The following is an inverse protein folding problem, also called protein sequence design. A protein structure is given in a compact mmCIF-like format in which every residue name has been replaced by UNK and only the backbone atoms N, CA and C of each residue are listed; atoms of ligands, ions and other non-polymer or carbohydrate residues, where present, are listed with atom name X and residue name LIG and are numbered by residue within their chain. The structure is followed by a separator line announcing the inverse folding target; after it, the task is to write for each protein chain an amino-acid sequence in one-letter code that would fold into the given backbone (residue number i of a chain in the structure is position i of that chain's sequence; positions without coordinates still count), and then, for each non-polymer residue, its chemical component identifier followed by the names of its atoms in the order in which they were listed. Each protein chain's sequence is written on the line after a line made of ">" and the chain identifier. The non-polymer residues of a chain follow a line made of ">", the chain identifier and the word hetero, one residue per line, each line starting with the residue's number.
data_IF_834006299448
#
_entry.id   IF_834006299448
#
_cell.length_a   1.000
_cell.length_b   1.000
_cell.length_c   1.000
_cell.angle_alpha   90.00
_cell.angle_beta   90.00
_cell.angle_gamma   90.00
#
_symmetry.space_group_name_H-M   'P 1'
#
loop_
_entity.id
_entity.type
_entity.pdbx_description
1 polymer ?
#
# COMPACT_ATOMS: atom_id res chain seq x y z
N UNK A 1 3.46 11.30 8.42
CA UNK A 1 1.97 10.55 8.96
C UNK A 1 1.29 10.28 7.83
N UNK A 2 0.19 8.73 7.94
CA UNK A 2 -0.30 8.10 6.60
C UNK A 2 -0.66 9.53 5.55
N UNK A 3 -1.52 10.55 6.65
CA UNK A 3 -2.14 11.73 5.46
C UNK A 3 -0.99 12.33 4.93
N UNK A 4 0.65 12.59 5.24
CA UNK A 4 1.40 13.26 4.16
C UNK A 4 1.82 12.12 3.36
N UNK A 5 1.72 10.60 3.65
CA UNK A 5 2.17 9.83 2.54
C UNK A 5 1.02 10.34 1.94
N UNK A 6 -0.19 10.30 1.76
CA UNK A 6 -1.45 10.29 0.62
C UNK A 6 -1.50 11.91 0.08
N UNK A 7 -0.88 12.93 0.79
CA UNK A 7 -0.75 14.32 0.30
C UNK A 7 -0.17 14.35 -0.68
N UNK A 8 1.43 13.93 -0.62
CA UNK A 8 2.50 12.95 -1.54
C UNK A 8 2.04 12.42 -2.81
N UNK A 9 1.45 11.33 -3.19
CA UNK A 9 1.14 10.52 -3.76
C UNK A 9 -0.05 10.97 -4.81
N UNK A 10 -0.91 11.50 -4.11
CA UNK A 10 -2.01 11.91 -4.56
C UNK A 10 -1.61 13.75 -5.57
N UNK A 11 -1.27 14.03 -4.96
CA UNK A 11 -0.85 15.56 -5.10
C UNK A 11 -1.90 16.34 -4.48
N UNK A 12 -2.60 16.25 -3.32
CA UNK A 12 -3.59 16.88 -2.55
C UNK A 12 -2.57 17.59 -1.73
N UNK A 13 -3.48 18.39 -0.57
CA UNK A 13 -2.91 19.47 0.25
C UNK A 13 -3.82 19.09 1.69
N UNK A 14 -4.53 18.17 2.22
CA UNK A 14 -5.33 17.70 3.15
C UNK A 14 -4.56 18.14 4.59
N UNK A 15 -5.30 18.98 5.43
CA UNK A 15 -4.38 18.94 6.42
C UNK A 15 -5.38 18.46 8.03
N UNK A 16 -4.65 17.62 8.62
CA UNK A 16 -5.33 16.83 9.62
C UNK A 16 -6.56 17.31 10.47
N UNK A 17 -6.44 18.90 10.66
CA UNK A 17 -7.57 19.59 11.45
C UNK A 17 -8.56 19.65 9.84
N UNK A 18 -8.87 19.38 8.78
CA UNK A 18 -9.70 19.11 8.07
C UNK A 18 -10.58 18.16 7.48
N UNK A 19 -9.98 17.13 7.96
CA UNK A 19 -10.54 15.70 7.41
C UNK A 19 -10.41 14.77 8.49
N UNK A 20 -11.24 13.84 8.60
CA UNK A 20 -12.02 12.63 9.46
C UNK A 20 -10.87 11.77 8.89
N UNK A 21 -10.18 10.97 9.53
CA UNK A 21 -9.70 9.75 8.80
C UNK A 21 -9.80 8.70 10.05
N UNK A 22 -10.06 7.37 8.76
CA UNK A 22 -10.35 6.16 9.80
C UNK A 22 -9.67 4.71 9.18
N UNK A 23 -8.77 4.55 9.59
CA UNK A 23 -7.86 3.47 9.58
C UNK A 23 -8.76 2.10 9.10
N UNK A 24 -8.92 1.57 7.97
CA UNK A 24 -9.55 -0.08 7.71
C UNK A 24 -8.38 -0.74 7.55
N UNK A 25 -8.63 -2.01 8.28
CA UNK A 25 -8.00 -3.47 8.09
C UNK A 25 -8.88 -4.77 8.03
N UNK A 26 -8.09 -5.19 6.68
CA UNK A 26 -8.51 -6.56 6.68
C UNK A 26 -8.06 -7.83 7.74
N UNK A 27 -9.34 -8.17 8.14
CA UNK A 27 -9.00 -9.19 9.15
C UNK A 27 -8.18 -10.45 8.37
N UNK A 28 -7.21 -10.83 8.99
CA UNK A 28 -6.77 -11.71 8.53
C UNK A 28 -6.74 -13.40 8.62
N UNK A 29 -8.11 -13.57 9.18
CA UNK A 29 -8.26 -14.81 10.10
C UNK A 29 -8.60 -15.79 9.04
N UNK A 30 -8.77 -15.54 7.82
CA UNK A 30 -9.53 -16.49 7.05
C UNK A 30 -8.65 -16.65 5.01
N UNK A 31 -8.01 -15.71 5.40
CA UNK A 31 -6.84 -15.96 4.16
C UNK A 31 -5.11 -16.06 4.61
N UNK A 32 -4.53 -16.25 4.76
CA UNK A 32 -3.63 -16.12 5.53
C UNK A 32 -2.30 -15.99 4.48
N UNK A 33 -2.76 -14.90 2.88
CA UNK A 33 -1.74 -14.96 2.25
C UNK A 33 -1.38 -13.30 1.81
N UNK A 34 -2.06 -12.55 2.70
CA UNK A 34 -1.78 -10.50 2.06
C UNK A 34 -0.95 -10.77 3.28
N UNK A 35 -0.06 -10.31 3.10
CA UNK A 35 0.92 -9.68 3.70
C UNK A 35 1.28 -8.16 3.62
N UNK A 36 0.69 -7.34 3.87
CA UNK A 36 0.85 -5.35 4.05
C UNK A 36 0.33 -4.83 2.95
N UNK A 37 -0.81 -4.17 3.16
CA UNK A 37 -1.72 -3.20 2.79
C UNK A 37 -2.13 -2.52 3.83
N UNK A 38 -2.09 -1.06 3.59
CA UNK A 38 -2.96 0.26 4.57
C UNK A 38 -4.13 0.69 3.58
N UNK A 39 -4.86 0.65 4.11
CA UNK A 39 -6.01 1.44 3.90
C UNK A 39 -6.93 2.02 4.99
N UNK A 40 -7.12 3.46 4.07
CA UNK A 40 -7.78 4.76 5.50
C UNK A 40 -8.91 4.83 4.06
N UNK A 41 -10.27 5.53 5.10
CA UNK A 41 -11.19 6.70 4.36
C UNK A 41 -10.57 8.06 5.00
N UNK A 42 -10.40 8.57 3.93
CA UNK A 42 -10.25 10.16 4.37
C UNK A 42 -11.03 10.68 3.81
N UNK A 43 -11.85 11.92 3.83
CA UNK A 43 -13.11 12.90 3.83
C UNK A 43 -13.74 12.00 3.09
N UNK A 44 -14.38 10.51 2.74
CA UNK A 44 -15.54 9.90 1.94
C UNK A 44 -14.64 9.59 0.96
N UNK A 45 -13.13 9.10 0.70
CA UNK A 45 -12.48 8.74 0.26
C UNK A 45 -11.91 7.41 0.13
N UNK A 46 -12.07 6.32 -0.05
CA UNK A 46 -11.26 5.13 -0.01
C UNK A 46 -9.82 4.99 -0.22
N UNK A 47 -9.26 5.40 0.22
CA UNK A 47 -7.23 5.27 -0.34
C UNK A 47 -6.65 3.89 0.02
N UNK A 48 -6.68 2.89 -0.81
CA UNK A 48 -5.86 2.23 -0.68
C UNK A 48 -4.31 1.93 -1.17
N UNK A 49 -3.62 1.69 -0.30
CA UNK A 49 -2.02 1.79 -0.17
C UNK A 49 -1.45 0.45 -0.63
N UNK A 50 -0.67 -0.63 -1.55
CA UNK A 50 0.01 -1.43 -1.72
C UNK A 50 1.12 -1.57 -1.91
N UNK A 51 1.53 -2.57 -0.77
CA UNK A 51 3.27 -2.57 -0.56
C UNK A 51 4.12 -2.78 -2.20
N UNK A 52 4.70 -1.90 -1.67
CA UNK A 52 6.08 -1.63 -2.50
C UNK A 52 6.70 -3.51 -2.99
N UNK A 53 6.96 -2.93 -4.69
CA UNK A 53 7.50 -4.18 -5.37
C UNK A 53 9.09 -3.49 -6.23
N UNK A 54 9.69 -4.17 -5.88
CA UNK A 54 11.19 -4.06 -6.25
C UNK A 54 11.39 -4.55 -7.61
N UNK A 55 10.19 -4.93 -8.48
CA UNK A 55 9.66 -5.27 -9.71
C UNK A 55 8.24 -4.90 -10.11
N UNK A 56 7.94 -4.54 -11.34
CA UNK A 56 6.64 -3.95 -11.55
C UNK A 56 6.22 -5.49 -11.95
N UNK A 57 4.73 -5.40 -11.00
CA UNK A 57 3.67 -6.82 -11.08
C UNK A 57 2.86 -6.21 -11.31
N UNK A 58 2.21 -6.20 -12.97
CA UNK A 58 1.12 -5.71 -13.96
C UNK A 58 0.34 -6.18 -13.53
N UNK A 59 0.10 -7.39 -12.46
CA UNK A 59 -1.45 -8.06 -11.80
C UNK A 59 -1.15 -6.71 -10.55
N UNK A 60 -1.13 -6.27 -10.15
CA UNK A 60 -1.33 -5.01 -9.11
C UNK A 60 -2.64 -4.89 -9.11
N UNK A 61 -3.66 -4.42 -10.08
CA UNK A 61 -4.75 -4.69 -10.10
C UNK A 61 -5.71 -5.54 -9.86
N UNK A 62 -5.26 -6.61 -10.13
CA UNK A 62 -6.06 -7.25 -9.45
C UNK A 62 -6.09 -7.72 -8.13
N UNK A 63 -4.97 -7.75 -7.36
CA UNK A 63 -5.20 -7.62 -5.65
C UNK A 63 -5.56 -6.72 -5.02
N UNK A 64 -5.50 -5.34 -5.92
CA UNK A 64 -6.32 -4.18 -5.39
C UNK A 64 -7.92 -4.52 -5.61
N UNK A 65 -8.05 -5.34 -6.52
CA UNK A 65 -9.55 -5.61 -6.55
C UNK A 65 -9.99 -7.21 -5.39
N UNK A 66 -9.30 -7.56 -5.11
CA UNK A 66 -9.36 -8.25 -3.47
C UNK A 66 -9.34 -7.72 -2.74
N UNK A 67 -8.54 -6.62 -2.19
CA UNK A 67 -8.59 -5.70 -1.58
C UNK A 67 -9.92 -4.99 -1.64
N UNK A 68 -9.96 -4.40 -2.20
CA UNK A 68 -11.09 -3.33 -2.17
C UNK A 68 -12.57 -4.21 -1.74
N UNK A 69 -12.60 -5.27 -2.46
CA UNK A 69 -14.04 -5.85 -1.94
C UNK A 69 -13.94 -6.39 -0.55
N UNK A 70 -12.87 -6.51 -0.08
CA UNK A 70 -12.77 -6.91 1.72
C UNK A 70 -12.98 -5.66 2.31
N UNK A 71 -12.54 -4.77 1.83
CA UNK A 71 -12.61 -3.25 2.73
C UNK A 71 -14.45 -3.18 2.47
N UNK A 72 -14.98 -3.01 1.19
CA UNK A 72 -16.50 -3.30 1.31
C UNK A 72 -16.62 -3.99 2.12
N UNK A 73 -16.71 -5.07 2.70
CA UNK A 73 -17.40 -5.49 3.16
C UNK A 73 -17.32 -5.59 4.72
N UNK A 74 -16.24 -4.35 5.55
CA UNK A 74 -16.17 -3.72 6.55
C UNK A 74 -17.30 -2.48 6.69
N UNK A 75 -17.60 -2.15 4.87
CA UNK A 75 -18.49 -0.63 5.24
C UNK A 75 -19.48 -0.96 4.74
N UNK A 76 -20.33 -1.71 3.89
CA UNK A 76 -21.73 -2.18 3.67
C UNK A 76 -22.21 -3.20 4.79
N UNK A 77 -23.30 -2.65 5.75
CA UNK A 77 -23.97 -3.48 6.16
C UNK A 77 -25.01 -4.59 6.05
N UNK A 78 -24.27 -6.14 6.21
CA UNK A 78 -25.53 -6.82 5.72
C UNK A 78 -26.91 -6.86 5.47
N UNK A 79 -27.22 -6.09 6.05
CA UNK A 79 -29.26 -5.93 5.91
C UNK A 79 -29.01 -4.72 4.46
N UNK A 80 -28.03 -4.51 4.25
CA UNK A 80 -28.04 -3.27 3.56
C UNK A 80 -27.32 -3.67 2.24
N UNK A 81 -26.43 -4.72 2.26
CA UNK A 81 -26.16 -5.50 0.36
C UNK A 81 -27.86 -6.21 -0.42
N UNK A 82 -28.50 -6.49 0.77
CA UNK A 82 -29.66 -7.13 0.06
C UNK A 82 -31.27 -6.05 -0.09
N UNK A 83 -30.89 -4.79 0.32
CA UNK A 83 -31.21 -3.72 0.31
C UNK A 83 -31.90 -2.82 -1.25
N UNK A 84 -33.41 -2.80 -1.33
CA UNK A 84 -33.92 -2.46 -2.71
C UNK A 84 -32.89 -0.65 -3.34
N UNK A 85 -32.81 -0.19 -1.82
CA UNK A 85 -32.19 1.12 -2.46
C UNK A 85 -31.00 1.20 -2.64
N UNK A 86 -30.21 1.80 -3.29
CA UNK A 86 -28.31 2.09 -3.61
C UNK A 86 -27.93 1.90 -2.22
N UNK A 87 -26.87 1.40 -1.78
CA UNK A 87 -26.39 1.94 -0.32
C UNK A 87 -24.93 2.51 -1.12
N UNK A 88 -24.44 3.87 -1.00
CA UNK A 88 -23.22 4.46 -1.33
C UNK A 88 -22.75 3.94 -0.50
N UNK A 89 -21.21 4.06 -1.23
CA UNK A 89 -20.13 3.35 -0.92
C UNK A 89 -18.89 4.48 -1.11
N UNK A 90 -17.85 4.61 -0.35
CA UNK A 90 -16.11 5.64 -0.77
C UNK A 90 -15.86 5.11 -1.81
N UNK A 91 -15.29 6.36 -2.92
CA UNK A 91 -14.95 5.83 -3.91
C UNK A 91 -13.35 5.44 -3.55
N UNK A 92 -12.59 4.54 -4.30
CA UNK A 92 -11.37 3.78 -4.11
C UNK A 92 -10.39 4.62 -5.01
N UNK A 93 -9.33 5.50 -4.07
CA UNK A 93 -7.74 5.77 -4.83
C UNK A 93 -6.76 4.59 -4.39
N UNK A 94 -6.28 4.27 -5.90
CA UNK A 94 -5.02 2.87 -5.24
C UNK A 94 -3.96 3.39 -6.04
N UNK A 95 -3.12 3.10 -4.55
CA UNK A 95 -1.60 3.41 -5.19
C UNK A 95 -0.53 2.52 -4.63
N UNK A 96 0.33 2.74 -5.87
CA UNK A 96 1.84 1.46 -5.48
C UNK A 96 2.62 2.46 -5.28
N UNK A 97 3.75 2.13 -4.26
CA UNK A 97 4.99 2.73 -4.65
C UNK A 97 6.07 2.06 -5.27
N UNK A 98 6.78 2.14 -6.27
CA UNK A 98 7.70 1.24 -6.69
C UNK A 98 8.94 2.14 -6.67
N UNK A 99 9.84 0.99 -5.96
CA UNK A 99 11.75 1.50 -5.57
C UNK A 99 12.27 0.66 -6.22
N UNK A 100 12.84 0.06 -7.67
CA UNK A 100 13.10 -0.75 -8.16
C UNK A 100 14.15 -0.33 -9.29
N UNK A 101 14.89 -1.03 -9.99
CA UNK A 101 16.05 -0.64 -10.33
C UNK A 101 16.12 -0.55 -12.14
N UNK A 102 14.33 -1.05 -12.66
CA UNK A 102 13.97 -0.85 -13.45
C UNK A 102 13.97 1.12 -14.27
N UNK A 103 14.15 1.17 -15.18
CA UNK A 103 14.40 2.84 -15.88
C UNK A 103 12.74 2.82 -16.11
N UNK A 104 11.63 3.26 -15.27
CA UNK A 104 10.43 3.42 -15.09
C UNK A 104 10.12 5.15 -15.31
N UNK A 105 8.45 5.33 -16.10
CA UNK A 105 8.36 6.78 -16.11
C UNK A 105 7.92 7.52 -14.39
N UNK A 106 8.01 8.25 -14.02
CA UNK A 106 7.74 9.12 -12.75
C UNK A 106 6.60 8.36 -12.33
N UNK A 107 5.61 8.70 -13.45
CA UNK A 107 4.04 7.70 -12.82
C UNK A 107 3.83 7.02 -14.31
N UNK A 108 2.79 5.58 -13.67
CA UNK A 108 2.52 4.72 -14.95
C UNK A 108 0.94 4.56 -14.34
N UNK A 109 -0.27 4.28 -14.95
CA UNK A 109 -1.13 3.84 -14.71
C UNK A 109 -1.29 1.99 -14.91
N UNK A 110 -1.90 1.19 -13.97
CA UNK A 110 -2.18 -0.24 -14.46
C UNK A 110 -3.77 -0.54 -14.51
N UNK A 111 -4.43 -1.14 -15.45
CA UNK A 111 -5.83 -1.18 -15.46
C UNK A 111 -5.96 -2.85 -15.30
N UNK A 112 -7.46 -2.96 -14.71
CA UNK A 112 -7.86 -4.21 -14.71
C UNK A 112 -8.34 -5.04 -15.82
N UNK A 113 -8.43 -3.99 -17.19
CA UNK A 113 -8.69 -4.40 -18.36
C UNK A 113 -7.69 -4.70 -18.71
N UNK A 114 -6.28 -4.55 -18.98
CA UNK A 114 -5.43 -5.11 -19.42
C UNK A 114 -5.51 -6.44 -19.10
N UNK A 115 -5.98 -6.84 -18.13
CA UNK A 115 -5.76 -8.59 -17.88
C UNK A 115 -6.96 -9.34 -18.45
N UNK A 116 -7.82 -8.47 -19.26
CA UNK A 116 -9.31 -9.68 -19.91
C UNK A 116 -8.65 -9.86 -21.26
N UNK A 117 -9.12 -10.96 -21.24
CA UNK A 117 -9.57 -11.48 -22.75
C UNK A 117 -9.56 -10.74 -23.90
N UNK A 118 -10.65 -9.66 -23.54
CA UNK A 118 -11.16 -8.43 -24.60
C UNK A 118 -10.66 -7.24 -23.75
N UNK A 119 -10.05 -6.36 -23.83
CA UNK A 119 -9.80 -4.85 -23.20
C UNK A 119 -10.63 -4.10 -23.62
N UNK A 120 -11.94 -4.36 -22.35
CA UNK A 120 -12.85 -3.34 -21.94
C UNK A 120 -13.11 -3.49 -20.59
N UNK A 121 -13.03 -1.94 -19.97
CA UNK A 121 -13.14 -1.42 -18.75
C UNK A 121 -14.94 -1.11 -18.40
N UNK A 122 -15.86 -1.35 -19.69
CA UNK A 122 -16.49 -0.66 -19.37
C UNK A 122 -17.72 -1.58 -18.75
N UNK A 123 -17.56 -2.61 -18.13
CA UNK A 123 -18.12 -4.03 -17.04
C UNK A 123 -17.28 -3.92 -15.72
N UNK A 124 -15.70 -3.79 -15.87
CA UNK A 124 -15.19 -3.41 -14.60
C UNK A 124 -14.23 -2.39 -14.87
N UNK A 125 -14.22 -1.66 -14.27
CA UNK A 125 -12.95 -0.53 -14.01
C UNK A 125 -12.41 -0.15 -13.20
N UNK A 126 -11.25 -0.24 -12.75
CA UNK A 126 -9.76 -0.30 -11.61
C UNK A 126 -8.90 0.29 -12.35
N UNK A 127 -8.20 1.35 -11.64
CA UNK A 127 -7.20 2.05 -12.42
C UNK A 127 -5.92 1.74 -10.87
N UNK A 128 -5.05 1.65 -11.28
CA UNK A 128 -3.68 1.61 -9.77
C UNK A 128 -2.75 2.50 -10.24
N UNK A 129 -2.21 3.95 -9.32
CA UNK A 129 -1.41 4.79 -9.93
C UNK A 129 -0.40 3.95 -9.55
N UNK A 130 0.87 4.25 -9.98
CA UNK A 130 1.94 3.31 -9.46
C UNK A 130 2.93 4.37 -9.65
N UNK A 131 3.67 4.84 -8.42
CA UNK A 131 4.59 5.98 -8.48
C UNK A 131 6.12 5.88 -8.21
N UNK A 132 6.76 5.88 -9.42
CA UNK A 132 8.28 5.80 -9.28
C UNK A 132 9.00 6.67 -8.21
N UNK A 133 9.65 6.04 -7.03
CA UNK A 133 10.19 6.24 -6.03
C UNK A 133 11.44 5.97 -6.14
N UNK A 134 12.16 5.38 -7.36
CA UNK A 134 13.43 4.82 -7.08
C UNK A 134 14.73 6.64 -7.19
N UNK A 135 14.31 7.14 -7.28
CA UNK A 135 15.34 8.59 -7.21
C UNK A 135 14.25 9.31 -6.00
N UNK A 136 14.89 9.19 -5.10
CA UNK A 136 14.15 10.74 -4.27
C UNK A 136 14.22 11.93 -4.47
N UNK A 137 15.35 11.91 -5.40
CA UNK A 137 15.24 13.96 -5.98
C UNK A 137 14.06 14.13 -6.98
N UNK A 138 13.81 13.04 -7.84
CA UNK A 138 12.87 12.84 -9.27
C UNK A 138 11.16 12.91 -8.85
N UNK A 139 11.16 12.43 -7.16
CA UNK A 139 9.93 12.89 -6.23
C UNK A 139 9.95 14.23 -5.68
N UNK A 140 9.43 15.83 -6.69
CA UNK A 140 8.54 16.72 -5.56
C UNK A 140 8.51 16.29 -4.38
N UNK A 141 7.51 14.90 -4.41
CA UNK A 141 6.95 14.30 -3.46
C UNK A 141 7.59 13.84 -2.26
N UNK A 142 9.04 13.15 -2.59
CA UNK A 142 9.74 12.72 -1.15
C UNK A 142 10.50 14.06 -0.14
N UNK A 143 10.78 15.23 -0.99
CA UNK A 143 11.38 16.51 -0.77
C UNK A 143 10.24 16.94 0.47
N UNK A 144 9.16 16.56 0.40
CA UNK A 144 7.92 16.96 1.75
C UNK A 144 7.43 15.94 2.63
N UNK A 145 7.98 14.75 2.53
CA UNK A 145 7.22 13.50 3.49
C UNK A 145 8.15 12.71 3.92
N UNK A 146 8.56 12.89 5.32
CA UNK A 146 9.93 12.35 5.72
C UNK A 146 9.45 10.89 5.79
N UNK A 147 8.34 10.30 5.79
CA UNK A 147 7.91 8.71 5.92
C UNK A 147 7.92 8.18 5.02
N UNK A 148 8.32 8.51 3.70
CA UNK A 148 8.11 8.31 2.38
C UNK A 148 9.81 8.32 2.26
N UNK A 149 10.99 8.65 2.93
CA UNK A 149 12.25 8.45 2.28
C UNK A 149 12.55 7.73 3.62
N UNK A 150 12.20 7.93 4.99
CA UNK A 150 12.59 6.82 5.54
C UNK A 150 12.02 5.20 5.27
N UNK A 151 10.77 5.63 4.23
CA UNK A 151 10.49 4.57 3.41
C UNK A 151 11.52 3.60 2.23
N UNK A 152 11.85 4.91 1.71
CA UNK A 152 12.97 4.56 0.43
C UNK A 152 14.21 3.91 1.24
N UNK A 153 14.69 4.28 1.91
CA UNK A 153 16.31 4.41 3.07
C UNK A 153 16.03 2.98 3.37
N UNK A 154 14.61 2.45 4.03
CA UNK A 154 14.43 1.23 4.51
C UNK A 154 14.86 0.00 3.73
N UNK A 155 14.14 0.06 2.44
CA UNK A 155 14.22 -0.83 1.00
C UNK A 155 15.77 -1.03 0.50
N UNK A 156 16.54 0.28 0.27
CA UNK A 156 17.77 0.63 0.64
C UNK A 156 18.91 -0.74 1.58
N UNK A 157 18.45 -0.85 2.77
CA UNK A 157 19.13 -1.59 3.71
C UNK A 157 18.40 -2.67 3.18
N UNK A 158 17.29 -2.90 3.01
CA UNK A 158 17.01 -4.27 2.73
C UNK A 158 17.66 -5.05 1.70
N UNK A 159 17.67 -4.46 0.32
CA UNK A 159 18.56 -4.67 -0.29
C UNK A 159 19.90 -4.88 -0.27
N UNK A 160 21.06 -4.25 0.24
CA UNK A 160 21.82 -4.07 0.95
C UNK A 160 22.09 -5.23 1.52
N UNK A 161 21.61 -5.63 2.61
CA UNK A 161 21.85 -6.81 3.20
C UNK A 161 21.21 -8.42 2.95
N UNK A 162 20.05 -8.36 1.96
CA UNK A 162 19.28 -9.88 1.60
C UNK A 162 20.52 -10.58 1.00
N UNK A 163 20.36 -11.91 1.33
CA UNK A 163 20.89 -12.96 0.99
C UNK A 163 19.85 -14.00 0.26
N UNK A 164 20.05 -14.36 -0.62
CA UNK A 164 19.21 -15.22 -1.50
C UNK A 164 19.28 -16.88 -0.67
N UNK A 165 20.34 -16.55 -0.16
CA UNK A 165 20.90 -18.12 0.46
C UNK A 165 20.05 -18.11 2.03
N UNK A 166 20.25 -17.19 2.70
CA UNK A 166 19.80 -16.68 3.64
C UNK A 166 18.57 -15.72 3.92
N UNK A 167 17.42 -15.60 2.98
CA UNK A 167 16.29 -14.87 3.01
C UNK A 167 16.02 -13.87 3.99
N UNK A 168 15.43 -15.37 5.32
CA UNK A 168 14.43 -14.67 6.09
C UNK A 168 15.68 -13.84 7.28
N UNK A 169 17.03 -14.25 7.97
CA UNK A 169 17.81 -13.74 8.45
C UNK A 169 18.32 -12.85 8.03
N UNK A 170 18.58 -12.23 7.00
CA UNK A 170 18.90 -10.75 6.09
C UNK A 170 17.72 -9.99 6.21
N UNK A 171 16.72 -10.51 6.07
CA UNK A 171 15.70 -9.60 6.53
C UNK A 171 15.41 -8.94 7.54
N UNK A 172 15.33 -9.77 9.08
CA UNK A 172 15.95 -9.42 9.91
C UNK A 172 16.72 -8.51 10.41
N UNK A 173 17.91 -8.96 9.82
CA UNK A 173 18.84 -7.77 9.76
C UNK A 173 18.93 -6.12 9.46
N UNK A 174 18.06 -6.43 8.09
CA UNK A 174 17.14 -5.05 7.73
C UNK A 174 16.39 -4.32 8.57
N UNK A 175 16.07 -5.03 9.48
CA UNK A 175 14.57 -4.46 10.00
C UNK A 175 15.62 -3.79 11.10
N UNK A 176 16.44 -4.51 11.98
CA UNK A 176 17.52 -4.24 12.98
C UNK A 176 17.88 -2.60 13.13
N UNK A 177 18.93 -3.25 11.88
CA UNK A 177 19.68 -1.57 11.16
C UNK A 177 18.89 -0.66 10.71
N UNK A 178 17.73 -0.50 10.37
CA UNK A 178 16.47 0.34 10.30
C UNK A 178 16.14 0.91 11.43
N UNK A 179 15.83 -0.01 12.33
CA UNK A 179 15.40 0.51 13.87
C UNK A 179 16.57 0.99 14.32
N UNK A 180 17.66 0.77 13.94
CA UNK A 180 18.45 1.46 14.69
C UNK A 180 19.06 2.93 14.70
N UNK A 181 18.84 2.89 13.32
CA UNK A 181 18.98 4.18 12.58
C UNK A 181 17.40 5.08 12.47
N UNK A 182 16.54 4.50 13.30
CA UNK A 182 15.49 5.47 13.47
C UNK A 182 14.19 5.61 12.50
N UNK A 183 14.53 4.66 11.09
CA UNK A 183 14.04 4.30 10.23
C UNK A 183 12.49 3.67 10.49
N UNK A 184 11.69 4.30 9.89
CA UNK A 184 10.39 3.73 10.37
C UNK A 184 10.07 2.88 12.02
N UNK A 185 10.55 3.11 12.99
CA UNK A 185 11.43 2.09 13.92
C UNK A 185 10.23 2.30 14.77
N UNK A 186 9.20 3.17 14.97
CA UNK A 186 7.84 2.84 15.34
C UNK A 186 6.75 1.52 14.57
N UNK A 187 6.73 1.70 12.98
CA UNK A 187 6.26 0.62 12.73
C UNK A 187 6.76 -0.82 12.68
N UNK A 188 8.17 -0.78 12.34
CA UNK A 188 9.08 -2.06 12.54
C UNK A 188 8.90 -2.38 13.85
N UNK A 189 8.79 -2.01 15.06
CA UNK A 189 9.01 -2.61 16.20
C UNK A 189 7.87 -3.17 16.71
N UNK A 190 6.37 -2.54 16.10
CA UNK A 190 5.25 -2.72 15.97
C UNK A 190 5.33 -4.64 15.41
N UNK A 191 5.59 -4.52 14.21
CA UNK A 191 5.70 -5.56 13.31
C UNK A 191 6.25 -6.74 13.62
N UNK A 192 7.54 -6.83 14.02
CA UNK A 192 8.63 -7.33 14.84
C UNK A 192 8.07 -7.91 16.24
N UNK A 193 7.36 -7.52 17.16
CA UNK A 193 6.55 -7.85 17.98
C UNK A 193 5.37 -8.58 17.55
N UNK A 194 4.36 -8.71 16.44
CA UNK A 194 3.58 -9.13 16.06
C UNK A 194 3.79 -10.65 15.40
N UNK A 195 5.26 -10.43 14.71
CA UNK A 195 6.01 -11.47 13.96
C UNK A 195 6.52 -12.38 14.79
N UNK A 196 6.79 -11.92 15.88
CA UNK A 196 8.06 -12.93 17.23
C UNK A 196 6.59 -13.95 18.19
N UNK A 197 5.29 -13.03 18.09
CA UNK A 197 4.42 -13.74 19.06
C UNK A 197 3.25 -14.61 17.99
N UNK A 198 3.99 -14.88 16.79
CA UNK A 198 3.43 -16.22 16.48
C UNK A 198 4.00 -17.19 17.00
N UNK A 199 3.26 -18.56 17.54
CA UNK A 199 3.56 -19.85 18.05
C UNK A 199 3.64 -20.29 17.02
N UNK A 200 5.34 -20.68 16.73
CA UNK A 200 5.85 -21.68 15.69
C UNK A 200 5.22 -23.00 15.74
N UNK A 201 4.02 -23.31 14.77
CA UNK A 201 3.24 -24.74 14.59
C UNK A 201 4.07 -24.77 13.34
#
# INVERSE_FOLDING_TARGET
>A
NFLDLYNALSGSDYKLEDVTMERKVIEQSLYKTYNNDVSWIIDGKLIVLVEHQSTVNNNMPFRCLEYVTRIYETIVPIDRRYAQKVYKIPNPDFYVVYVGKDSMPREQELRLSDAFYEKDSSRLDLVVKVKNCTDPKLLPIAKNCAILEEYCRFIEIVESTYSRRFPRSSFRKAIEKAVSEGILSDYLSRKTREVTNIPCA
#
